data_IF_412974597420
#
_entry.id   IF_412974597420
#
_cell.length_a   1.000
_cell.length_b   1.000
_cell.length_c   1.000
_cell.angle_alpha   90.00
_cell.angle_beta   90.00
_cell.angle_gamma   90.00
#
_symmetry.space_group_name_H-M   'P 1'
#
loop_
_entity.id
_entity.type
_entity.pdbx_description
1 polymer ?
#
# COMPACT_ATOMS: atom_id res chain seq x y z
N UNK A 1 -1.84 -36.24 -0.07
CA UNK A 1 -1.25 -35.24 -0.86
C UNK A 1 -1.34 -33.89 -0.39
N UNK A 2 -2.68 -33.34 -0.43
CA UNK A 2 -3.18 -32.34 0.62
C UNK A 2 -2.83 -32.08 2.04
N UNK A 3 -2.56 -33.61 2.67
CA UNK A 3 -1.97 -32.62 4.23
C UNK A 3 -0.39 -33.28 4.53
N UNK A 4 0.38 -33.14 3.03
CA UNK A 4 1.69 -33.16 3.04
C UNK A 4 2.10 -31.19 2.32
N UNK A 5 1.35 -30.97 1.48
CA UNK A 5 1.20 -29.92 1.59
C UNK A 5 1.19 -28.50 2.87
N UNK A 6 0.18 -28.94 3.40
CA UNK A 6 -0.17 -28.20 4.75
C UNK A 6 0.72 -28.63 5.05
N UNK A 7 1.72 -29.34 5.54
CA UNK A 7 2.94 -29.24 6.72
C UNK A 7 3.99 -28.64 5.44
N UNK A 8 4.12 -28.38 4.98
CA UNK A 8 5.44 -27.77 4.23
C UNK A 8 5.47 -26.35 4.81
N UNK A 9 6.89 -26.17 5.22
CA UNK A 9 7.68 -25.07 5.70
C UNK A 9 7.12 -23.20 5.02
N UNK A 10 6.81 -23.83 3.77
CA UNK A 10 6.24 -22.49 2.83
C UNK A 10 4.57 -22.49 3.47
N UNK A 11 3.83 -23.45 3.01
CA UNK A 11 2.60 -23.20 3.60
C UNK A 11 1.90 -22.51 5.13
N UNK A 12 3.14 -23.10 6.05
CA UNK A 12 2.81 -22.94 8.06
C UNK A 12 3.38 -21.32 7.48
N UNK A 13 4.55 -20.89 6.42
CA UNK A 13 4.79 -19.45 6.89
C UNK A 13 3.98 -18.40 5.74
N UNK A 14 4.08 -18.58 4.79
CA UNK A 14 2.80 -18.19 4.17
C UNK A 14 1.31 -17.62 4.61
N UNK A 15 0.69 -18.59 5.35
CA UNK A 15 -0.18 -18.79 6.72
C UNK A 15 0.18 -17.49 7.67
N UNK A 16 1.28 -17.80 8.59
CA UNK A 16 1.51 -17.25 9.38
C UNK A 16 1.78 -15.24 8.74
N UNK A 17 2.63 -15.06 7.71
CA UNK A 17 2.55 -13.82 6.96
C UNK A 17 1.01 -13.70 6.82
N UNK A 18 0.43 -14.15 5.72
CA UNK A 18 -1.47 -13.44 6.14
C UNK A 18 -2.58 -12.93 7.14
N UNK A 19 -1.81 -14.15 7.98
CA UNK A 19 -2.75 -13.69 9.39
C UNK A 19 -1.82 -12.47 9.59
N UNK A 20 -0.67 -12.27 9.90
CA UNK A 20 0.05 -11.20 10.49
C UNK A 20 -0.16 -9.29 9.56
N UNK A 21 -0.49 -9.81 8.41
CA UNK A 21 -1.23 -8.93 7.64
C UNK A 21 -2.05 -8.31 7.79
N UNK A 22 -3.28 -9.71 7.50
CA UNK A 22 -4.91 -9.26 8.46
C UNK A 22 -4.76 -8.55 9.62
N UNK A 23 -4.24 -8.63 10.34
CA UNK A 23 -3.85 -8.16 11.76
C UNK A 23 -3.55 -7.02 12.06
N UNK A 24 -2.44 -6.67 11.14
CA UNK A 24 -1.88 -5.21 10.87
C UNK A 24 -2.74 -4.37 10.44
N UNK A 25 -3.35 -4.88 9.16
CA UNK A 25 -4.52 -4.07 8.60
C UNK A 25 -5.68 -3.77 9.12
N UNK A 26 -6.27 -4.52 10.27
CA UNK A 26 -7.23 -4.37 10.96
C UNK A 26 -7.04 -3.80 12.22
N UNK A 27 -6.27 -3.21 12.91
CA UNK A 27 -6.10 -2.42 13.94
C UNK A 27 -5.90 -0.56 13.33
N UNK A 28 -5.49 -0.06 12.05
CA UNK A 28 -6.10 0.81 11.96
C UNK A 28 -7.37 1.18 11.85
N UNK A 29 -8.07 -0.23 11.36
CA UNK A 29 -9.24 -0.20 10.52
C UNK A 29 -10.45 0.46 11.89
N UNK A 30 -9.95 -0.13 13.10
CA UNK A 30 -10.76 -0.42 14.48
C UNK A 30 -10.31 1.04 15.01
N UNK A 31 -9.24 1.48 14.64
CA UNK A 31 -9.28 3.09 15.47
C UNK A 31 -9.91 4.24 14.94
N UNK A 32 -10.61 3.80 13.61
CA UNK A 32 -11.36 4.90 12.84
C UNK A 32 -12.74 5.41 13.64
N UNK A 33 -13.38 4.73 13.76
CA UNK A 33 -14.35 4.79 14.85
C UNK A 33 -14.06 6.11 16.12
N UNK A 34 -12.71 5.70 16.62
CA UNK A 34 -12.43 6.30 18.15
C UNK A 34 -12.24 7.96 17.38
N UNK A 35 -11.14 7.70 16.20
CA UNK A 35 -10.40 9.04 15.88
C UNK A 35 -11.29 10.08 14.89
N UNK A 36 -12.52 9.15 14.26
CA UNK A 36 -13.45 10.44 14.19
C UNK A 36 -14.59 11.34 14.89
N UNK A 37 -14.89 10.10 16.35
CA UNK A 37 -15.53 10.87 17.28
C UNK A 37 -14.47 11.97 18.30
N UNK A 38 -13.37 11.44 17.83
CA UNK A 38 -12.31 12.95 18.93
C UNK A 38 -11.86 14.00 18.01
N UNK A 39 -11.80 13.49 16.65
CA UNK A 39 -11.15 14.70 15.98
C UNK A 39 -12.23 15.37 14.92
N UNK A 40 -11.50 16.69 14.90
CA UNK A 40 -12.44 17.16 13.55
C UNK A 40 -12.30 16.76 12.38
N UNK A 41 -13.03 17.01 11.58
CA UNK A 41 -12.41 17.18 9.97
C UNK A 41 -10.94 17.52 9.43
N UNK A 42 -10.87 18.56 10.21
CA UNK A 42 -9.97 19.03 9.65
C UNK A 42 -8.42 18.62 10.20
N UNK A 43 -8.67 18.51 11.49
CA UNK A 43 -7.52 18.13 12.10
C UNK A 43 -7.15 16.45 11.59
N UNK A 44 -8.20 15.38 11.16
CA UNK A 44 -8.12 14.64 10.49
C UNK A 44 -7.29 14.47 8.93
N UNK A 45 -7.81 15.67 8.17
CA UNK A 45 -7.01 15.90 7.06
C UNK A 45 -5.67 16.24 7.03
N UNK A 46 -5.29 16.83 8.10
CA UNK A 46 -3.68 17.24 8.85
C UNK A 46 -2.79 15.78 8.72
N UNK A 47 -3.57 15.10 9.56
CA UNK A 47 -3.19 12.97 10.08
C UNK A 47 -3.14 12.95 8.70
N UNK A 48 -3.92 12.78 7.60
CA UNK A 48 -3.85 12.20 6.35
C UNK A 48 -2.95 12.89 5.63
N UNK A 49 -2.36 14.30 5.50
CA UNK A 49 -1.40 14.95 4.47
C UNK A 49 0.00 14.64 5.38
N UNK A 50 -0.08 14.41 6.60
CA UNK A 50 1.08 14.29 6.96
C UNK A 50 1.43 12.91 6.88
N UNK A 51 0.71 11.62 6.83
CA UNK A 51 0.53 10.28 6.34
C UNK A 51 1.13 10.10 4.91
N UNK A 52 0.70 11.02 3.59
CA UNK A 52 0.90 11.02 2.61
C UNK A 52 2.42 11.59 2.50
N UNK A 53 2.91 12.58 3.16
CA UNK A 53 3.96 13.00 2.86
C UNK A 53 5.07 12.07 3.65
N UNK A 54 4.95 10.96 4.86
CA UNK A 54 5.44 10.16 5.10
C UNK A 54 5.64 8.97 3.94
N UNK A 55 4.60 8.55 3.39
CA UNK A 55 5.01 7.73 2.09
C UNK A 55 5.33 8.31 0.82
N UNK A 56 5.35 9.32 0.31
CA UNK A 56 6.17 10.20 -0.57
C UNK A 56 7.94 10.03 0.04
N UNK A 57 7.86 10.29 1.29
CA UNK A 57 9.55 10.88 1.21
C UNK A 57 10.12 8.95 1.90
N UNK A 58 9.28 8.32 2.74
CA UNK A 58 10.21 7.10 2.88
C UNK A 58 10.62 6.64 1.76
N UNK A 59 10.43 6.17 0.60
CA UNK A 59 11.21 5.89 -0.46
C UNK A 59 12.63 6.24 -0.97
N UNK A 60 12.24 7.48 -0.66
CA UNK A 60 13.52 8.24 -0.51
C UNK A 60 14.76 7.84 0.93
N UNK A 61 14.17 7.94 1.73
CA UNK A 61 15.16 7.40 3.22
C UNK A 61 15.67 5.85 2.86
N UNK A 62 16.97 6.35 2.81
CA UNK A 62 17.75 5.02 2.59
C UNK A 62 17.74 4.72 1.43
N UNK A 63 17.40 5.31 0.41
CA UNK A 63 16.97 5.32 -1.00
C UNK A 63 16.28 3.27 -1.35
N UNK A 64 15.18 3.19 -0.55
CA UNK A 64 14.79 1.81 -0.59
C UNK A 64 15.26 1.03 -0.36
N UNK A 65 16.69 0.62 0.04
CA UNK A 65 17.79 -0.25 0.43
C UNK A 65 16.84 -1.53 0.71
N UNK A 66 16.22 -1.78 1.53
CA UNK A 66 15.42 -3.07 1.97
C UNK A 66 15.24 -3.97 0.69
N UNK A 67 15.05 -2.96 -0.42
CA UNK A 67 14.84 -3.94 -2.04
C UNK A 67 15.93 -5.22 -2.04
N UNK A 68 17.24 -4.28 -2.20
CA UNK A 68 18.59 -4.14 -2.54
C UNK A 68 19.16 -5.41 -1.74
N UNK A 69 19.02 -5.27 -0.36
CA UNK A 69 18.96 -6.08 0.66
C UNK A 69 17.95 -7.58 0.73
N UNK A 70 16.82 -7.53 0.14
CA UNK A 70 15.88 -8.27 -0.22
C UNK A 70 16.66 -9.51 -1.44
N UNK A 71 17.12 -8.64 -2.38
CA UNK A 71 17.75 -9.23 -4.34
C UNK A 71 19.08 -9.94 -3.17
N UNK A 72 20.18 -9.06 -2.40
CA UNK A 72 21.62 -9.26 -2.30
C UNK A 72 21.44 -10.76 -1.36
N UNK A 73 20.98 -10.89 -0.90
CA UNK A 73 20.86 -12.34 -0.18
C UNK A 73 20.68 -13.71 -0.78
N UNK A 74 19.65 -13.26 -2.06
CA UNK A 74 19.67 -14.39 -2.59
C UNK A 74 20.68 -14.87 -3.62
N UNK A 75 21.68 -13.65 -4.14
CA UNK A 75 22.78 -13.92 -5.03
C UNK A 75 23.96 -14.94 -4.26
N UNK A 76 24.21 -16.07 -5.32
CA UNK A 76 24.58 -17.02 -5.15
C UNK A 76 26.57 -16.56 -5.16
N UNK A 77 26.91 -15.84 -3.99
CA UNK A 77 28.14 -15.41 -4.49
C UNK A 77 29.22 -15.65 -2.78
N UNK A 78 29.91 -16.48 -2.88
CA UNK A 78 30.39 -17.14 -2.13
C UNK A 78 31.36 -16.41 -0.88
N UNK A 79 31.52 -14.80 -1.63
CA UNK A 79 32.18 -13.86 -0.91
C UNK A 79 31.50 -12.46 -0.29
N UNK A 80 30.38 -13.25 -0.26
CA UNK A 80 29.32 -11.91 0.50
C UNK A 80 29.48 -12.03 2.03
N UNK A 81 29.75 -10.41 2.48
CA UNK A 81 29.61 -10.11 3.37
C UNK A 81 28.77 -8.97 3.45
N UNK A 82 27.60 -10.23 3.72
CA UNK A 82 25.80 -9.50 3.97
C UNK A 82 25.91 -8.73 5.09
N UNK A 83 26.60 -8.53 6.27
CA UNK A 83 26.43 -7.40 7.50
C UNK A 83 27.36 -6.49 6.59
N UNK A 84 28.14 -6.38 6.18
CA UNK A 84 29.07 -5.32 5.41
C UNK A 84 28.11 -4.53 4.72
N UNK A 85 27.24 -5.42 3.50
CA UNK A 85 26.17 -4.68 2.91
C UNK A 85 25.15 -4.07 3.42
N UNK A 86 24.33 -4.55 4.58
CA UNK A 86 23.63 -4.03 5.65
C UNK A 86 23.94 -2.78 6.01
N UNK A 87 25.08 -2.71 6.79
CA UNK A 87 25.97 -1.68 6.56
C UNK A 87 26.22 -0.12 6.24
N UNK A 88 26.37 -0.61 4.86
CA UNK A 88 26.58 0.79 4.08
C UNK A 88 25.32 0.88 3.41
N UNK A 89 24.20 0.04 3.55
CA UNK A 89 22.33 0.52 3.65
C UNK A 89 22.56 1.64 4.64
N UNK A 90 22.58 1.28 5.70
CA UNK A 90 22.86 2.06 7.14
C UNK A 90 23.84 3.82 6.45
N UNK A 91 24.55 3.47 5.92
CA UNK A 91 25.01 4.53 5.56
C UNK A 91 24.72 5.68 4.25
N UNK A 92 24.46 4.99 3.85
CA UNK A 92 23.17 5.61 2.84
C UNK A 92 21.78 6.22 3.26
N UNK A 93 21.60 5.59 4.17
CA UNK A 93 19.89 5.91 5.15
C UNK A 93 20.49 7.51 5.87
N UNK A 94 21.91 7.61 6.36
CA UNK A 94 22.21 8.83 6.98
C UNK A 94 22.78 9.49 5.40
N UNK A 95 22.94 9.77 4.62
CA UNK A 95 23.23 10.46 3.86
C UNK A 95 22.12 11.13 2.84
N UNK A 96 21.05 9.95 2.67
CA UNK A 96 19.88 10.37 1.86
C UNK A 96 18.89 11.38 2.91
N UNK A 97 18.90 10.76 4.16
CA UNK A 97 18.19 11.45 5.38
C UNK A 97 18.99 12.93 5.50
N UNK A 98 20.25 13.58 5.47
CA UNK A 98 20.75 14.20 5.43
C UNK A 98 20.41 15.53 4.40
N UNK A 99 20.27 14.73 3.28
CA UNK A 99 19.75 15.42 2.35
C UNK A 99 18.31 15.50 2.00
N UNK A 100 16.93 15.15 2.40
CA UNK A 100 16.00 15.74 2.83
C UNK A 100 15.95 16.09 3.43
N UNK A 101 16.92 16.52 4.96
CA UNK A 101 16.78 17.73 6.00
C UNK A 101 16.63 18.92 4.91
N UNK A 102 18.08 18.79 4.17
CA UNK A 102 18.39 20.06 3.58
C UNK A 102 16.98 20.65 2.40
N UNK A 103 16.45 19.43 2.01
CA UNK A 103 15.44 19.55 1.07
C UNK A 103 14.27 20.03 2.10
N UNK A 104 14.02 19.53 3.18
CA UNK A 104 12.64 20.55 3.92
C UNK A 104 13.13 21.98 4.77
N UNK A 105 14.26 21.97 4.83
CA UNK A 105 14.71 23.30 5.24
C UNK A 105 14.55 24.61 3.94
N UNK A 106 14.79 24.08 2.97
CA UNK A 106 14.57 25.31 1.74
C UNK A 106 13.53 24.88 1.66
N UNK A 107 12.76 23.96 1.25
CA UNK A 107 11.19 24.09 0.65
C UNK A 107 10.29 23.48 1.77
N UNK A 108 10.38 23.40 2.97
CA UNK A 108 9.41 23.22 3.85
C UNK A 108 7.93 23.84 4.11
N UNK A 109 8.53 25.52 4.02
CA UNK A 109 7.33 26.72 3.80
C UNK A 109 6.18 26.15 2.85
N UNK A 110 7.20 26.07 1.73
CA UNK A 110 5.91 25.66 0.70
C UNK A 110 5.12 24.28 0.38
N UNK A 111 6.59 23.30 1.46
CA UNK A 111 4.90 22.02 1.30
C UNK A 111 4.19 21.97 2.33
N UNK A 112 4.55 22.96 3.89
CA UNK A 112 3.46 23.11 4.80
C UNK A 112 2.32 24.06 4.03
N UNK A 113 2.55 24.73 3.03
CA UNK A 113 1.46 25.57 2.83
C UNK A 113 0.52 24.60 1.75
N UNK A 114 1.40 23.97 1.07
CA UNK A 114 0.40 22.97 0.58
C UNK A 114 -0.02 21.75 0.54
N UNK A 115 0.10 21.15 1.90
CA UNK A 115 -0.12 20.27 2.21
C UNK A 115 -0.82 20.13 3.92
N UNK A 116 -1.31 21.49 4.52
CA UNK A 116 -1.39 22.14 5.75
C UNK A 116 -0.88 21.44 6.86
N UNK A 117 0.44 21.29 6.26
CA UNK A 117 1.44 20.18 7.89
C UNK A 117 2.15 21.51 8.21
N UNK A 118 2.14 21.49 8.95
CA UNK A 118 2.98 22.75 10.05
C UNK A 118 4.38 22.31 9.75
N UNK A 119 5.40 22.91 9.24
CA UNK A 119 6.42 22.90 9.07
C UNK A 119 7.43 22.23 10.26
N UNK A 120 7.69 22.58 11.18
CA UNK A 120 7.94 21.99 12.65
C UNK A 120 7.89 20.57 12.79
N UNK A 121 6.72 19.92 12.08
CA UNK A 121 6.41 18.55 11.96
C UNK A 121 7.11 18.17 10.97
N UNK A 122 7.42 18.43 9.98
CA UNK A 122 7.95 17.81 8.43
C UNK A 122 9.44 17.04 9.40
N UNK A 123 10.15 17.35 10.83
CA UNK A 123 11.47 16.82 10.77
C UNK A 123 10.54 15.64 11.68
N UNK A 124 9.98 15.91 12.63
CA UNK A 124 8.83 14.97 12.91
C UNK A 124 8.68 13.32 11.23
N UNK A 125 8.29 13.64 10.41
CA UNK A 125 8.19 12.74 9.48
C UNK A 125 9.07 12.43 9.12
N UNK A 126 10.15 13.22 8.83
CA UNK A 126 11.41 12.91 8.44
C UNK A 126 12.14 11.71 9.60
N UNK A 127 12.46 12.02 10.94
CA UNK A 127 12.35 11.10 11.96
C UNK A 127 11.35 9.34 12.17
N UNK A 128 9.99 9.84 11.37
CA UNK A 128 9.38 8.66 11.47
C UNK A 128 9.80 7.83 10.09
N UNK A 129 10.15 8.19 9.06
CA UNK A 129 11.06 7.59 8.33
C UNK A 129 12.53 6.72 8.26
N UNK A 130 12.45 7.53 9.05
CA UNK A 130 14.40 6.92 9.26
C UNK A 130 13.95 5.77 10.15
N UNK A 131 13.32 6.00 11.15
CA UNK A 131 12.97 4.99 12.24
C UNK A 131 12.30 3.54 11.32
N UNK A 132 11.09 3.90 10.45
CA UNK A 132 10.45 2.85 9.87
C UNK A 132 11.71 2.14 8.99
N UNK A 133 12.64 3.23 8.21
CA UNK A 133 13.72 2.17 7.64
C UNK A 133 14.73 0.97 8.33
N UNK A 134 15.15 1.39 9.65
CA UNK A 134 15.73 0.55 11.00
C UNK A 134 14.44 -0.59 11.12
N UNK A 135 13.71 -0.66 11.01
CA UNK A 135 12.50 -1.63 11.41
C UNK A 135 11.97 -2.47 10.02
N UNK A 136 12.07 -1.76 9.22
CA UNK A 136 11.76 -2.52 7.73
C UNK A 136 13.09 -3.17 7.33
N UNK A 137 14.37 -2.66 7.59
CA UNK A 137 15.39 -3.53 7.12
C UNK A 137 15.82 -5.03 8.37
N UNK A 138 15.68 -4.77 9.36
CA UNK A 138 15.40 -6.23 10.41
C UNK A 138 14.25 -6.60 9.42
N UNK A 139 12.75 -6.49 9.43
CA UNK A 139 11.77 -7.17 8.81
C UNK A 139 12.21 -7.75 7.36
N UNK A 140 13.15 -7.38 6.66
CA UNK A 140 13.37 -7.53 5.80
C UNK A 140 14.15 -8.97 5.73
N UNK A 141 15.36 -8.46 6.75
CA UNK A 141 16.21 -9.93 7.31
C UNK A 141 15.58 -11.29 7.46
N UNK A 142 14.59 -10.82 8.04
CA UNK A 142 14.02 -12.23 8.82
C UNK A 142 13.09 -12.76 8.20
N UNK A 143 12.42 -12.29 6.68
CA UNK A 143 11.50 -12.22 5.69
C UNK A 143 12.38 -13.27 4.82
N UNK A 144 13.94 -12.80 4.64
CA UNK A 144 14.38 -13.76 3.48
C UNK A 144 15.61 -14.63 4.64
N UNK A 145 15.48 -14.38 5.52
CA UNK A 145 15.60 -15.78 6.30
C UNK A 145 15.06 -16.83 6.94
N UNK A 146 13.23 -17.02 6.42
CA UNK A 146 12.29 -17.58 6.70
C UNK A 146 12.08 -17.50 8.31
N UNK A 147 11.70 -16.32 8.69
CA UNK A 147 11.28 -16.19 10.16
C UNK A 147 9.91 -15.27 10.23
N UNK A 148 8.62 -16.01 9.60
CA UNK A 148 7.75 -15.61 9.82
C UNK A 148 6.91 -14.82 10.99
N UNK A 149 7.38 -15.78 12.40
CA UNK A 149 6.73 -15.53 14.04
C UNK A 149 7.22 -14.35 14.13
N UNK A 150 8.70 -14.30 13.96
CA UNK A 150 9.68 -13.21 14.40
C UNK A 150 8.94 -11.82 13.84
N UNK A 151 8.93 -12.02 12.21
CA UNK A 151 8.30 -10.80 11.33
C UNK A 151 7.11 -10.28 12.31
N UNK A 152 6.01 -11.13 12.42
CA UNK A 152 4.89 -11.09 12.81
C UNK A 152 4.79 -10.36 14.30
N UNK A 153 5.53 -10.81 14.40
CA UNK A 153 5.36 -9.95 16.53
C UNK A 153 5.84 -8.71 16.44
N UNK A 154 6.99 -8.56 15.76
CA UNK A 154 7.34 -7.20 15.39
C UNK A 154 6.42 -6.36 15.17
N UNK A 155 5.69 -6.66 13.45
CA UNK A 155 4.49 -5.63 12.91
C UNK A 155 3.72 -5.63 14.27
N UNK A 156 3.06 -6.93 14.36
CA UNK A 156 1.85 -6.63 15.72
C UNK A 156 2.45 -5.84 16.74
N UNK A 157 3.50 -5.69 17.03
CA UNK A 157 3.96 -5.02 17.90
C UNK A 157 3.51 -3.77 17.88
N UNK A 158 4.49 -3.22 16.47
CA UNK A 158 4.43 -2.04 16.32
C UNK A 158 3.43 -1.02 16.10
N UNK A 159 2.14 -1.53 15.35
CA UNK A 159 0.66 -1.80 15.21
C UNK A 159 -0.22 -1.56 16.65
N UNK A 160 0.10 -2.31 17.63
CA UNK A 160 -0.36 -2.10 19.01
C UNK A 160 0.19 -0.55 19.54
N UNK A 161 1.85 -0.85 19.59
CA UNK A 161 2.32 0.40 20.12
C UNK A 161 1.14 1.45 19.45
N UNK A 162 1.07 1.78 18.65
CA UNK A 162 0.98 2.73 17.57
C UNK A 162 -0.28 3.43 17.97
N UNK A 163 -1.05 2.28 18.00
CA UNK A 163 -2.69 2.10 18.16
C UNK A 163 -2.82 2.77 19.91
N UNK A 164 -1.94 2.20 20.26
CA UNK A 164 -1.93 2.70 22.29
C UNK A 164 -1.79 3.77 22.80
N UNK A 165 -0.09 4.31 22.00
CA UNK A 165 0.30 5.71 22.42
C UNK A 165 -0.44 6.56 22.17
N UNK A 166 -0.79 6.67 20.61
CA UNK A 166 -1.78 7.46 19.47
C UNK A 166 -3.10 7.93 20.72
N UNK A 167 -3.81 6.57 21.66
CA UNK A 167 -4.96 6.74 22.31
C UNK A 167 -4.30 7.64 23.42
N UNK A 168 -3.60 7.25 24.02
CA UNK A 168 -2.88 7.93 25.22
C UNK A 168 -3.04 9.33 25.31
N UNK A 169 -2.16 9.73 23.81
CA UNK A 169 -1.84 11.05 23.79
C UNK A 169 -3.24 11.88 23.85
N UNK A 170 -4.19 11.36 22.80
CA UNK A 170 -5.56 11.77 22.49
C UNK A 170 -6.52 11.35 23.79
N UNK A 171 -6.57 10.91 24.88
CA UNK A 171 -7.76 11.19 26.26
C UNK A 171 -6.48 12.02 27.38
N UNK A 172 -4.56 11.83 27.25
CA UNK A 172 -4.59 12.25 28.31
C UNK A 172 -3.69 13.51 28.38
N UNK A 173 -3.57 13.78 27.01
CA UNK A 173 -2.44 15.15 26.15
C UNK A 173 -3.71 16.25 26.16
N UNK A 174 -4.88 15.77 25.37
CA UNK A 174 -5.97 16.52 24.91
C UNK A 174 -5.24 17.05 23.91
N UNK A 175 -4.22 16.60 23.09
CA UNK A 175 -3.81 17.00 21.93
C UNK A 175 -4.78 16.86 20.60
N UNK A 176 -5.19 17.67 19.66
CA UNK A 176 -5.38 17.27 18.54
C UNK A 176 -4.82 16.14 17.36
N UNK A 177 -4.72 16.75 16.27
CA UNK A 177 -4.21 15.88 15.45
C UNK A 177 -2.53 15.52 15.96
N UNK A 178 -1.64 16.25 16.17
CA UNK A 178 -0.12 15.79 16.93
C UNK A 178 -0.46 14.41 17.58
N UNK A 179 -1.29 14.06 18.32
CA UNK A 179 -1.68 12.85 19.42
C UNK A 179 -1.06 11.73 18.09
N UNK A 180 -2.14 11.46 16.93
CA UNK A 180 -1.87 10.51 16.12
C UNK A 180 0.03 10.77 15.72
N UNK A 181 0.31 11.66 15.17
CA UNK A 181 1.68 11.64 14.84
C UNK A 181 3.15 11.44 15.85
N UNK A 182 2.55 11.71 17.28
CA UNK A 182 3.59 11.44 18.49
C UNK A 182 3.29 10.20 18.99
N UNK A 183 2.02 9.37 18.23
CA UNK A 183 1.99 7.58 18.81
C UNK A 183 3.07 7.38 17.91
N UNK A 184 2.69 7.76 16.60
CA UNK A 184 3.25 7.32 15.65
C UNK A 184 4.77 7.37 15.90
N UNK A 185 5.26 8.61 15.94
CA UNK A 185 6.92 8.52 16.50
C UNK A 185 7.29 7.94 17.39
N UNK A 186 6.53 7.56 18.55
CA UNK A 186 7.29 6.75 19.72
C UNK A 186 7.42 5.37 19.57
N UNK A 187 5.86 4.82 18.89
CA UNK A 187 5.59 3.36 18.24
C UNK A 187 7.11 3.03 17.44
N UNK A 188 7.44 3.88 16.22
CA UNK A 188 8.59 3.25 15.32
C UNK A 188 9.86 3.78 16.15
N UNK A 189 9.89 4.74 16.83
CA UNK A 189 11.08 4.74 17.94
C UNK A 189 11.82 3.67 18.64
N UNK A 190 10.51 3.35 19.16
CA UNK A 190 10.75 2.16 20.27
C UNK A 190 10.83 0.77 19.15
N UNK A 191 10.19 0.71 18.08
CA UNK A 191 10.72 -0.59 17.49
C UNK A 191 12.06 -0.41 16.59
N UNK A 192 12.07 0.53 16.06
CA UNK A 192 13.38 0.96 15.85
C UNK A 192 14.42 0.56 16.73
N UNK A 193 14.50 0.94 17.61
CA UNK A 193 15.07 1.09 19.16
C UNK A 193 15.75 -0.95 19.06
N UNK A 194 14.51 -1.34 19.37
CA UNK A 194 14.53 -3.06 19.32
C UNK A 194 15.38 -3.45 18.09
N UNK A 195 15.01 -2.93 16.64
CA UNK A 195 15.51 -3.34 15.86
C UNK A 195 16.95 -3.26 15.51
N UNK A 196 16.93 -2.12 16.04
CA UNK A 196 18.83 -2.02 15.87
C UNK A 196 19.80 -2.51 16.88
N UNK A 197 19.04 -2.59 18.33
CA UNK A 197 19.80 -3.63 19.14
C UNK A 197 20.16 -5.29 18.70
N UNK A 198 18.41 -5.33 17.57
CA UNK A 198 18.63 -7.25 17.10
C UNK A 198 19.72 -7.23 16.13
N UNK A 199 19.84 -6.06 14.65
CA UNK A 199 20.74 -6.29 14.32
C UNK A 199 22.14 -6.19 14.20
N UNK A 200 21.91 -5.43 15.65
CA UNK A 200 23.55 -5.27 16.27
C UNK A 200 24.03 -6.65 16.51
N UNK A 201 23.01 -7.02 18.31
CA UNK A 201 23.16 -8.23 18.91
C UNK A 201 23.27 -9.64 17.87
N UNK A 202 22.62 -9.99 16.40
CA UNK A 202 22.35 -10.84 15.83
C UNK A 202 23.96 -10.82 14.94
N UNK A 203 24.40 -10.10 14.39
CA UNK A 203 25.54 -9.34 13.78
C UNK A 203 25.08 -9.46 12.54
N UNK A 204 23.91 -8.99 11.89
CA UNK A 204 23.19 -8.35 10.85
C UNK A 204 23.84 -6.95 10.11
N UNK A 205 24.22 -6.90 11.03
CA UNK A 205 24.98 -5.19 10.37
C UNK A 205 26.44 -5.22 10.30
N UNK A 206 27.22 -4.59 9.89
CA UNK A 206 28.60 -4.35 10.06
C UNK A 206 28.67 -3.17 9.18
N UNK A 207 29.33 -2.08 9.90
CA UNK A 207 29.86 -0.79 9.41
C UNK A 207 30.67 -0.80 9.13
N UNK A 208 31.55 -1.06 7.45
CA UNK A 208 32.40 -0.63 7.00
C UNK A 208 32.06 -0.39 5.41
N UNK A 209 32.57 1.18 5.23
CA UNK A 209 32.56 1.57 3.94
C UNK A 209 32.91 0.54 2.69
N UNK A 210 31.78 0.31 1.76
CA UNK A 210 32.29 -0.31 0.46
C UNK A 210 31.82 0.22 -0.39
N UNK A 211 32.56 0.99 -1.59
CA UNK A 211 32.10 1.69 -2.45
C UNK A 211 31.29 0.85 -3.72
N UNK A 212 31.61 -0.18 -4.16
CA UNK A 212 31.35 -1.45 -4.26
C UNK A 212 29.59 -1.57 -4.14
N UNK A 213 29.06 -2.22 -2.65
CA UNK A 213 28.23 -2.08 -1.87
C UNK A 213 27.12 -1.09 -2.39
N UNK A 214 27.89 0.40 -2.18
CA UNK A 214 26.78 1.50 -2.53
C UNK A 214 26.54 1.45 -3.86
N UNK A 215 26.93 1.06 -4.88
CA UNK A 215 27.54 1.61 -6.12
C UNK A 215 25.93 0.71 -6.67
N UNK A 216 25.85 -1.01 -5.65
CA UNK A 216 25.29 -1.79 -5.87
C UNK A 216 23.29 -1.71 -5.53
N UNK A 217 23.76 -1.39 -4.27
CA UNK A 217 22.20 -0.95 -3.74
C UNK A 217 21.82 0.52 -4.76
N UNK A 218 22.39 1.34 -4.82
CA UNK A 218 21.94 2.52 -5.36
C UNK A 218 21.55 2.48 -6.79
N UNK A 219 22.31 1.59 -7.70
CA UNK A 219 21.82 0.98 -9.08
C UNK A 219 20.51 0.18 -8.93
N UNK A 220 20.90 -0.50 -8.18
CA UNK A 220 18.79 -1.32 -7.90
C UNK A 220 17.96 -0.30 -7.30
N UNK A 221 18.33 0.33 -6.60
CA UNK A 221 17.03 1.08 -5.88
C UNK A 221 17.06 2.35 -6.59
N UNK A 222 17.83 3.20 -7.15
CA UNK A 222 16.82 4.64 -8.00
C UNK A 222 16.35 4.55 -9.10
N UNK A 223 16.61 3.30 -10.00
CA UNK A 223 15.41 2.58 -11.09
C UNK A 223 14.12 2.01 -10.42
N UNK A 224 14.11 1.77 -8.97
CA UNK A 224 12.77 1.48 -8.21
C UNK A 224 11.72 2.80 -7.84
N UNK A 225 12.66 3.91 -7.64
CA UNK A 225 12.43 5.24 -7.28
C UNK A 225 10.47 5.46 -7.69
N UNK A 226 10.86 5.81 -9.67
CA UNK A 226 10.02 6.39 -10.54
C UNK A 226 8.40 5.62 -10.04
N UNK A 227 8.75 3.40 -10.30
CA UNK A 227 8.09 2.95 -10.14
C UNK A 227 7.05 3.31 -8.71
N UNK A 228 7.75 3.57 -7.77
CA UNK A 228 7.01 3.68 -6.41
C UNK A 228 6.64 4.54 -6.50
N UNK A 229 7.01 6.12 -6.76
CA UNK A 229 6.12 7.18 -7.09
C UNK A 229 4.51 7.30 -8.14
N UNK A 230 5.27 6.54 -9.01
CA UNK A 230 3.90 6.60 -9.62
C UNK A 230 2.54 5.86 -9.17
N UNK A 231 2.83 5.14 -8.44
CA UNK A 231 1.65 4.14 -7.66
C UNK A 231 1.42 4.84 -6.64
N UNK A 232 2.05 5.91 -6.01
CA UNK A 232 1.98 6.96 -4.75
C UNK A 232 0.68 7.76 -5.55
N UNK A 233 1.55 8.35 -6.52
CA UNK A 233 0.34 9.51 -7.68
C UNK A 233 -0.73 8.82 -7.82
N UNK A 234 -1.09 7.76 -7.94
CA UNK A 234 -2.65 7.40 -8.13
C UNK A 234 -2.96 7.29 -6.92
N UNK A 235 -2.26 6.87 -6.01
CA UNK A 235 -3.02 6.84 -4.71
C UNK A 235 -3.46 7.83 -3.94
N UNK A 236 -2.42 9.20 -4.29
CA UNK A 236 -2.61 10.33 -3.38
C UNK A 236 -3.02 11.43 -4.09
N UNK A 237 -2.92 11.42 -4.70
CA UNK A 237 -3.48 12.66 -5.96
C UNK A 237 -4.88 13.63 -5.53
N UNK A 238 -5.49 12.40 -5.52
CA UNK A 238 -6.81 12.58 -4.73
C UNK A 238 -7.35 13.72 -3.58
N UNK A 239 -6.27 13.34 -2.79
CA UNK A 239 -6.37 13.94 -1.43
C UNK A 239 -5.50 15.28 -1.27
N UNK A 240 -4.61 15.11 -2.14
CA UNK A 240 -3.59 16.42 -2.52
C UNK A 240 -4.04 17.83 -3.00
N UNK A 241 -5.35 17.28 -4.06
CA UNK A 241 -6.18 18.50 -5.07
C UNK A 241 -6.99 18.81 -4.06
N UNK A 242 -7.83 18.15 -3.42
CA UNK A 242 -8.71 17.94 -2.47
C UNK A 242 -8.63 19.19 -1.30
N UNK A 243 -7.01 19.08 -0.67
CA UNK A 243 -6.72 20.20 0.11
C UNK A 243 -6.52 21.37 -0.10
N UNK A 244 -5.85 21.32 -1.97
CA UNK A 244 -5.63 22.79 -1.88
C UNK A 244 -6.56 23.59 -2.85
N UNK A 245 -7.65 22.60 -3.11
CA UNK A 245 -8.90 22.96 -4.32
C UNK A 245 -9.96 22.88 -3.52
N UNK A 246 -10.35 23.03 -2.71
CA UNK A 246 -11.73 22.69 -2.26
C UNK A 246 -11.23 23.41 -0.33
N UNK A 247 -10.98 21.78 0.68
CA UNK A 247 -10.36 22.40 1.93
C UNK A 247 -9.85 21.12 2.56
N UNK A 248 -8.67 21.20 3.21
CA UNK A 248 -8.15 20.66 4.68
C UNK A 248 -9.45 19.43 5.46
N UNK A 249 -10.81 20.34 5.71
CA UNK A 249 -11.72 19.54 6.49
C UNK A 249 -12.76 18.38 5.32
N UNK A 250 -12.20 18.77 4.29
CA UNK A 250 -12.78 18.08 3.04
C UNK A 250 -11.93 16.68 2.48
N UNK A 251 -10.60 16.94 3.06
CA UNK A 251 -9.76 15.53 2.87
C UNK A 251 -9.99 14.66 3.77
N UNK A 252 -9.84 15.32 4.92
CA UNK A 252 -10.49 14.48 6.24
C UNK A 252 -11.77 13.40 6.01
N UNK A 253 -12.86 13.98 5.88
CA UNK A 253 -14.15 13.50 5.82
C UNK A 253 -14.07 12.15 4.03
N UNK A 254 -13.00 13.21 3.16
CA UNK A 254 -12.89 12.45 2.23
C UNK A 254 -11.88 11.15 2.60
N UNK A 255 -10.94 10.90 3.68
CA UNK A 255 -9.93 9.91 3.96
C UNK A 255 -10.49 9.26 4.46
N UNK A 256 -11.97 9.19 5.69
CA UNK A 256 -12.74 8.45 6.22
C UNK A 256 -12.98 7.30 5.17
N UNK A 257 -13.86 8.20 4.29
CA UNK A 257 -14.58 7.73 3.13
C UNK A 257 -13.65 6.20 2.40
N UNK A 258 -11.98 7.28 1.99
CA UNK A 258 -10.95 6.01 1.26
C UNK A 258 -10.90 4.85 2.18
N UNK A 259 -10.55 4.94 3.47
CA UNK A 259 -10.13 4.27 4.33
C UNK A 259 -11.05 2.75 4.74
N UNK A 260 -12.72 3.42 4.62
CA UNK A 260 -13.82 2.31 4.47
C UNK A 260 -13.55 1.64 3.56
N UNK A 261 -13.97 2.41 2.13
CA UNK A 261 -13.89 2.04 0.48
C UNK A 261 -12.71 0.93 0.23
N UNK A 262 -11.72 1.27 0.60
CA UNK A 262 -10.13 0.28 0.64
C UNK A 262 -10.09 -1.06 1.19
N UNK A 263 -10.98 -0.90 2.28
CA UNK A 263 -11.59 -2.33 2.57
C UNK A 263 -11.32 -3.81 1.65
N UNK A 264 -12.30 -3.08 0.44
CA UNK A 264 -12.20 -3.94 -0.33
C UNK A 264 -10.99 -4.57 -1.68
N UNK A 265 -10.03 -3.51 -1.41
CA UNK A 265 -8.73 -4.03 -2.39
C UNK A 265 -7.91 -4.51 -1.53
N UNK A 266 -8.12 -4.32 0.01
CA UNK A 266 -7.96 -5.92 0.93
C UNK A 266 -8.12 -6.96 0.55
N UNK A 267 -9.53 -7.50 0.52
CA UNK A 267 -9.86 -8.43 -0.07
C UNK A 267 -9.21 -9.46 -1.71
N UNK A 268 -9.17 -8.25 -2.15
CA UNK A 268 -9.06 -8.10 -3.44
C UNK A 268 -7.23 -9.08 -3.42
N UNK A 269 -6.74 -8.19 -3.13
CA UNK A 269 -4.87 -8.56 -2.93
C UNK A 269 -4.97 -9.85 -2.21
N UNK A 270 -5.86 -10.17 -1.50
CA UNK A 270 -5.60 -11.76 -0.77
C UNK A 270 -6.09 -12.83 -1.56
N UNK A 271 -6.85 -12.39 -2.23
CA UNK A 271 -8.21 -13.40 -3.10
C UNK A 271 -6.33 -13.53 -4.21
N UNK A 272 -6.44 -12.68 -4.80
CA UNK A 272 -5.51 -12.35 -5.89
C UNK A 272 -3.78 -13.54 -5.26
N UNK A 273 -3.32 -13.29 -4.02
CA UNK A 273 -2.55 -14.14 -3.75
C UNK A 273 -2.26 -15.67 -3.75
N UNK A 274 -3.54 -16.08 -3.57
CA UNK A 274 -4.15 -17.72 -4.07
C UNK A 274 -4.51 -18.05 -4.99
N UNK A 275 -4.89 -17.03 -5.76
CA UNK A 275 -5.30 -17.18 -7.20
C UNK A 275 -4.32 -17.57 -8.25
N UNK A 276 -3.57 -16.50 -8.33
CA UNK A 276 -2.28 -16.16 -9.05
C UNK A 276 -1.68 -18.11 -9.46
N UNK A 277 -1.16 -18.55 -8.58
CA UNK A 277 -0.45 -19.97 -8.07
C UNK A 277 -1.50 -21.26 -8.98
N UNK A 278 -2.68 -20.89 -8.88
CA UNK A 278 -3.58 -21.83 -9.36
C UNK A 278 -3.51 -21.23 -11.19
N UNK A 279 -4.21 -20.15 -11.08
CA UNK A 279 -3.91 -19.54 -12.36
C UNK A 279 -3.15 -20.17 -13.52
N UNK A 280 -1.69 -19.65 -13.16
CA UNK A 280 -0.56 -20.47 -13.69
C UNK A 280 -0.09 -22.11 -13.49
N UNK A 281 -0.91 -22.60 -12.66
CA UNK A 281 -1.06 -24.28 -13.07
C UNK A 281 -2.04 -24.43 -13.54
N UNK A 282 -2.95 -24.36 -14.00
CA UNK A 282 -4.16 -24.20 -14.78
C UNK A 282 -3.52 -23.82 -16.67
N UNK A 283 -3.38 -22.84 -16.45
CA UNK A 283 -2.78 -22.39 -17.92
C UNK A 283 -1.55 -23.19 -18.32
N UNK A 284 -0.45 -24.14 -17.27
CA UNK A 284 0.53 -24.82 -17.70
C UNK A 284 -0.35 -26.13 -18.63
N UNK A 285 -1.42 -26.08 -18.00
CA UNK A 285 -1.95 -27.39 -18.81
C UNK A 285 -2.36 -27.68 -20.58
N UNK A 286 -2.28 -25.91 -20.88
CA UNK A 286 -2.32 -25.33 -22.65
C UNK A 286 -3.64 -26.00 -22.94
N UNK A 287 -5.15 -26.53 -22.14
CA UNK A 287 -6.45 -27.48 -22.26
C UNK A 287 -6.93 -26.34 -22.92
N UNK A 288 -8.04 -26.26 -23.83
CA UNK A 288 -9.31 -25.38 -23.89
C UNK A 288 -10.68 -25.57 -22.66
N UNK A 289 -10.52 -26.69 -22.57
CA UNK A 289 -11.46 -26.90 -21.39
C UNK A 289 -11.64 -25.90 -20.14
N UNK A 290 -10.02 -26.19 -19.81
CA UNK A 290 -9.54 -25.56 -18.96
C UNK A 290 -9.37 -23.76 -18.78
N UNK A 291 -9.22 -23.32 -20.10
CA UNK A 291 -9.63 -21.94 -20.67
C UNK A 291 -10.47 -21.33 -20.48
N UNK A 292 -11.82 -22.21 -20.83
CA UNK A 292 -13.12 -22.41 -20.67
C UNK A 292 -13.38 -21.81 -19.08
N UNK A 293 -12.97 -22.62 -18.26
CA UNK A 293 -13.22 -22.52 -16.85
C UNK A 293 -12.77 -21.54 -15.92
N UNK A 294 -11.29 -21.40 -16.67
CA UNK A 294 -10.84 -20.06 -15.82
C UNK A 294 -11.67 -18.90 -16.12
N UNK A 295 -12.17 -18.30 -17.09
CA UNK A 295 -12.80 -17.35 -17.84
C UNK A 295 -14.08 -17.15 -17.20
N UNK A 296 -15.09 -18.36 -16.89
CA UNK A 296 -16.27 -18.64 -16.05
C UNK A 296 -15.77 -17.90 -14.89
N UNK A 297 -14.89 -18.73 -13.99
CA UNK A 297 -14.11 -17.99 -12.83
C UNK A 297 -14.03 -16.87 -12.99
N UNK A 298 -13.31 -16.36 -13.86
CA UNK A 298 -13.21 -14.86 -13.69
C UNK A 298 -14.42 -13.90 -13.73
N UNK A 299 -15.31 -14.56 -14.80
CA UNK A 299 -16.83 -14.10 -14.63
C UNK A 299 -17.90 -13.74 -13.44
N UNK A 300 -17.22 -14.80 -12.94
CA UNK A 300 -18.56 -15.21 -11.29
C UNK A 300 -17.84 -14.18 -10.40
N UNK A 301 -15.81 -14.18 -10.26
CA UNK A 301 -15.64 -13.23 -9.53
C UNK A 301 -15.89 -11.56 -9.79
N UNK A 302 -16.06 -11.57 -11.11
CA UNK A 302 -16.05 -10.03 -10.95
C UNK A 302 -17.60 -9.65 -11.04
N UNK A 303 -18.88 -10.59 -11.23
CA UNK A 303 -20.18 -10.10 -11.07
C UNK A 303 -19.90 -10.54 -9.18
N UNK A 304 -19.35 -11.38 -8.85
CA UNK A 304 -19.04 -11.07 -7.04
C UNK A 304 -18.77 -9.73 -6.75
N UNK A 305 -17.52 -9.54 -7.41
CA UNK A 305 -17.66 -7.61 -7.15
C UNK A 305 -18.43 -6.14 -7.11
N UNK A 306 -19.25 -7.18 -8.48
CA UNK A 306 -20.26 -5.85 -8.73
C UNK A 306 -21.88 -6.25 -7.51
N UNK A 307 -22.13 -7.24 -7.39
CA UNK A 307 -22.81 -7.45 -6.01
C UNK A 307 -22.15 -6.95 -4.77
N UNK A 308 -21.06 -6.74 -4.60
CA UNK A 308 -20.82 -6.28 -3.47
C UNK A 308 -21.17 -4.94 -3.05
N UNK A 309 -20.36 -4.31 -4.21
CA UNK A 309 -20.62 -2.76 -4.68
C UNK A 309 -22.43 -2.39 -4.40
N UNK A 310 -23.38 -3.15 -5.19
CA UNK A 310 -24.77 -3.22 -5.03
C UNK A 310 -25.45 -3.37 -3.10
N UNK A 311 -24.64 -4.70 -2.85
CA UNK A 311 -24.81 -4.59 -1.96
C UNK A 311 -24.42 -3.61 -0.42
N UNK A 312 -23.30 -3.11 -0.81
CA UNK A 312 -22.99 -2.18 0.27
C UNK A 312 -23.90 -0.98 -0.25
N UNK A 313 -24.79 -0.74 -1.03
CA UNK A 313 -25.53 0.70 -0.60
C UNK A 313 -26.75 0.49 0.42
N UNK A 314 -26.96 -1.14 0.71
CA UNK A 314 -28.07 -0.99 1.71
C UNK A 314 -27.15 -0.89 2.93
N UNK A 315 -26.05 -1.85 3.15
CA UNK A 315 -25.41 -1.96 4.14
C UNK A 315 -24.80 -0.70 4.58
N UNK A 316 -23.96 0.06 4.09
CA UNK A 316 -23.25 1.36 4.31
C UNK A 316 -24.22 1.95 5.34
N UNK A 317 -25.33 2.96 4.74
CA UNK A 317 -25.95 3.67 5.64
C UNK A 317 -26.34 2.90 7.05
N UNK A 318 -26.57 1.82 7.39
CA UNK A 318 -26.47 0.97 8.75
C UNK A 318 -25.86 1.08 9.73
N UNK A 319 -24.18 0.82 8.94
CA UNK A 319 -23.17 0.42 9.47
C UNK A 319 -22.41 1.62 9.94
N UNK A 320 -22.72 2.46 8.70
CA UNK A 320 -21.62 4.37 9.36
C UNK A 320 -22.27 5.05 10.28
N UNK A 321 -23.94 4.87 10.83
CA UNK A 321 -24.18 5.68 11.46
C UNK A 321 -23.26 5.21 12.98
N UNK A 322 -23.18 3.96 13.09
CA UNK A 322 -22.39 3.53 14.07
C UNK A 322 -20.87 3.50 13.99
N UNK A 323 -20.66 3.53 12.75
CA UNK A 323 -18.57 3.49 12.59
C UNK A 323 -18.09 4.34 12.71
N UNK A 324 -18.93 5.80 12.62
CA UNK A 324 -18.39 6.98 12.12
C UNK A 324 -19.34 8.33 13.07
N UNK A 325 -18.16 9.09 13.70
CA UNK A 325 -18.71 10.26 13.78
C UNK A 325 -19.63 11.03 13.68
N UNK A 326 -19.96 11.50 14.08
CA UNK A 326 -21.31 12.96 13.26
C UNK A 326 -20.72 13.24 12.53
N UNK A 327 -19.68 14.24 12.50
CA UNK A 327 -18.89 15.03 12.01
C UNK A 327 -18.21 14.39 10.54
N UNK A 328 -18.31 13.31 10.62
CA UNK A 328 -18.04 12.57 9.07
C UNK A 328 -19.14 11.96 8.33
N UNK A 329 -20.35 12.42 8.85
CA UNK A 329 -21.56 11.35 7.78
C UNK A 329 -21.66 11.95 6.44
N UNK A 330 -20.71 13.05 6.37
CA UNK A 330 -21.12 13.05 4.73
C UNK A 330 -19.85 12.48 3.79
N UNK A 331 -18.97 11.09 4.71
CA UNK A 331 -18.21 10.54 3.37
C UNK A 331 -19.01 9.02 2.60
N UNK A 332 -20.41 9.43 3.47
CA UNK A 332 -21.45 8.14 2.67
C UNK A 332 -21.21 8.42 1.22
N UNK A 333 -21.27 9.82 0.91
CA UNK A 333 -21.61 10.15 -0.93
C UNK A 333 -20.06 10.25 -1.32
N UNK A 334 -19.10 9.64 -0.62
CA UNK A 334 -17.63 8.83 -1.60
C UNK A 334 -17.63 7.46 -1.37
N UNK A 335 -18.12 7.03 -0.12
CA UNK A 335 -17.85 5.46 0.00
C UNK A 335 -17.79 4.62 -1.45
N UNK A 336 -19.48 4.78 -1.94
CA UNK A 336 -19.77 3.95 -2.90
C UNK A 336 -19.02 3.88 -4.13
N UNK A 337 -18.36 5.20 -4.72
CA UNK A 337 -17.57 5.51 -5.54
C UNK A 337 -16.29 4.61 -5.41
N UNK A 338 -16.18 4.67 -4.11
CA UNK A 338 -14.19 4.30 -4.02
C UNK A 338 -14.65 3.06 -3.96
N UNK A 339 -15.50 2.16 -3.03
CA UNK A 339 -15.66 0.47 -3.69
C UNK A 339 -15.81 0.71 -4.99
N UNK A 340 -16.68 1.27 -5.58
CA UNK A 340 -16.88 0.44 -6.94
C UNK A 340 -15.37 0.64 -7.93
N UNK A 341 -14.50 1.84 -7.75
CA UNK A 341 -13.08 1.81 -7.83
C UNK A 341 -12.53 0.90 -7.73
N UNK A 342 -12.69 0.27 -6.04
CA UNK A 342 -11.81 -1.09 -5.53
C UNK A 342 -12.34 -2.07 -6.35
N UNK A 343 -13.72 -2.67 -6.92
CA UNK A 343 -14.05 -3.57 -7.84
C UNK A 343 -13.52 -3.49 -8.88
N UNK A 344 -13.36 -2.04 -9.85
CA UNK A 344 -12.79 -2.19 -10.33
C UNK A 344 -10.73 -2.80 -10.52
N UNK A 345 -10.37 -2.59 -9.68
CA UNK A 345 -8.77 -2.39 -9.16
C UNK A 345 -8.78 -4.37 -9.28
N UNK A 346 -9.84 -4.56 -8.65
CA UNK A 346 -10.19 -6.44 -8.30
C UNK A 346 -10.12 -7.04 -9.81
N UNK A 347 -10.89 -6.71 -10.30
CA UNK A 347 -11.21 -7.12 -12.20
C UNK A 347 -9.98 -6.79 -12.49
N UNK A 348 -9.11 -6.30 -12.52
CA UNK A 348 -7.89 -5.51 -12.95
C UNK A 348 -6.68 -6.49 -12.72
N UNK A 349 -7.11 -6.63 -11.29
CA UNK A 349 -5.54 -7.93 -10.90
C UNK A 349 -5.66 -9.37 -11.48
N UNK A 350 -6.93 -9.69 -11.55
CA UNK A 350 -7.48 -10.95 -12.13
C UNK A 350 -6.80 -10.77 -13.56
N UNK A 351 -7.15 -9.67 -14.36
CA UNK A 351 -6.27 -10.18 -15.83
C UNK A 351 -5.25 -9.79 -16.17
N UNK A 352 -3.93 -8.88 -15.14
CA UNK A 352 -3.30 -8.73 -14.91
C UNK A 352 -2.42 -10.09 -14.61
N UNK A 353 -2.55 -11.44 -14.44
CA UNK A 353 -2.50 -12.16 -13.64
C UNK A 353 -1.67 -13.11 -15.62
N UNK A 354 -2.58 -13.25 -16.27
CA UNK A 354 -2.08 -13.61 -17.72
C UNK A 354 -0.87 -12.90 -18.37
N UNK A 355 -0.89 -11.42 -17.48
CA UNK A 355 0.77 -10.72 -18.48
C UNK A 355 1.66 -11.12 -17.89
N UNK A 356 1.88 -11.32 -16.77
CA UNK A 356 2.44 -11.51 -15.76
C UNK A 356 2.65 -13.23 -16.01
N UNK A 357 2.31 -13.95 -16.60
CA UNK A 357 2.82 -15.34 -16.87
C UNK A 357 3.14 -15.29 -18.07
N UNK A 358 2.78 -14.65 -19.44
CA UNK A 358 3.80 -14.55 -20.36
C UNK A 358 4.80 -13.48 -20.46
N UNK A 359 4.89 -12.93 -19.14
CA UNK A 359 6.62 -11.74 -18.87
C UNK A 359 6.42 -10.76 -19.46
N UNK A 360 5.09 -10.50 -19.83
CA UNK A 360 5.30 -8.97 -20.73
C UNK A 360 4.79 -7.71 -19.97
N UNK A 361 5.55 -7.78 -18.74
CA UNK A 361 5.67 -6.65 -18.12
C UNK A 361 5.82 -5.37 -18.54
N UNK A 362 6.78 -5.21 -19.11
CA UNK A 362 7.19 -3.81 -19.53
C UNK A 362 5.77 -3.42 -20.52
N UNK A 363 4.86 -3.75 -20.85
CA UNK A 363 3.46 -3.38 -21.74
C UNK A 363 2.38 -3.03 -20.37
N UNK A 364 2.43 -3.99 -19.07
CA UNK A 364 1.50 -3.57 -18.28
C UNK A 364 1.83 -1.98 -17.41
N UNK A 365 3.21 -1.51 -17.67
CA UNK A 365 4.15 -0.52 -16.84
C UNK A 365 3.54 0.18 -17.42
N UNK A 366 3.74 0.10 -19.17
CA UNK A 366 3.22 1.69 -20.19
C UNK A 366 1.65 2.21 -19.65
N UNK A 367 0.94 0.38 -19.47
CA UNK A 367 -0.58 0.92 -19.64
C UNK A 367 -0.59 1.67 -17.78
N UNK A 368 -0.15 1.03 -17.01
CA UNK A 368 -0.08 1.46 -15.50
C UNK A 368 0.37 3.20 -15.39
N UNK A 369 1.38 3.61 -16.20
CA UNK A 369 2.19 5.00 -16.58
C UNK A 369 1.10 5.71 -17.32
N UNK A 370 0.25 5.08 -17.87
CA UNK A 370 -0.51 6.03 -18.46
C UNK A 370 -1.76 6.53 -18.04
N UNK A 371 -2.17 5.67 -17.35
CA UNK A 371 -3.32 5.67 -16.70
C UNK A 371 -3.04 6.55 -15.56
N UNK A 372 -1.93 6.53 -14.74
CA UNK A 372 -1.61 7.61 -13.64
C UNK A 372 -0.97 9.31 -14.24
N UNK A 373 -0.78 8.95 -14.84
CA UNK A 373 -0.20 10.15 -16.26
C UNK A 373 -2.22 11.15 -15.80
N UNK A 374 -3.08 10.29 -16.70
CA UNK A 374 -4.28 10.76 -16.89
C UNK A 374 -5.34 10.92 -16.05
N UNK A 375 -4.98 10.08 -14.34
CA UNK A 375 -5.56 10.30 -13.58
C UNK A 375 -5.45 11.99 -12.74
N UNK A 376 -4.23 12.52 -12.74
CA UNK A 376 -4.08 14.05 -12.50
C UNK A 376 -5.04 14.96 -13.05
N UNK A 377 -4.81 15.18 -14.65
CA UNK A 377 -6.23 15.76 -15.33
C UNK A 377 -7.28 16.16 -14.82
N UNK A 378 -8.00 14.41 -14.74
CA UNK A 378 -8.99 13.94 -14.82
C UNK A 378 -9.96 14.19 -13.16
N UNK A 379 -9.24 13.83 -12.44
CA UNK A 379 -9.09 14.23 -10.97
C UNK A 379 -9.38 16.08 -10.68
N UNK A 380 -8.60 16.63 -11.26
CA UNK A 380 -8.41 18.37 -11.40
C UNK A 380 -9.69 18.53 -11.83
N UNK A 381 -10.19 18.21 -12.95
CA UNK A 381 -11.23 18.64 -13.33
C UNK A 381 -12.80 18.11 -12.73
N UNK A 382 -12.82 16.91 -12.92
CA UNK A 382 -13.83 16.10 -11.52
C UNK A 382 -13.99 17.17 -10.21
N UNK A 383 -12.93 17.73 -9.65
CA UNK A 383 -12.92 18.39 -8.58
C UNK A 383 -13.52 19.53 -9.21
N UNK A 384 -12.89 20.19 -9.73
CA UNK A 384 -13.68 21.72 -10.23
C UNK A 384 -15.58 21.38 -10.77
N UNK A 385 -15.73 20.65 -11.47
CA UNK A 385 -16.93 20.37 -11.47
C UNK A 385 -17.94 20.00 -10.58
N UNK A 386 -17.70 18.97 -9.80
CA UNK A 386 -18.37 18.09 -8.68
C UNK A 386 -17.78 18.51 -7.88
N UNK A 387 -16.83 18.59 -7.09
CA UNK A 387 -16.26 19.00 -5.91
C UNK A 387 -15.75 17.91 -5.41
N UNK A 388 -15.80 17.61 -3.86
CA UNK A 388 -15.25 16.47 -3.29
C UNK A 388 -15.49 14.75 -3.83
N UNK A 389 -16.73 14.62 -4.38
CA UNK A 389 -17.06 13.82 -5.04
C UNK A 389 -16.57 13.69 -6.02
N UNK A 390 -16.14 14.51 -7.07
CA UNK A 390 -15.83 14.33 -7.97
C UNK A 390 -14.09 13.46 -7.79
N UNK A 391 -13.54 13.72 -7.10
CA UNK A 391 -12.07 13.15 -6.87
C UNK A 391 -12.68 11.39 -7.02
N UNK A 392 -13.42 11.12 -6.07
CA UNK A 392 -14.18 9.40 -5.79
C UNK A 392 -14.27 8.72 -7.57
N UNK A 393 -15.49 9.89 -8.31
CA UNK A 393 -15.88 9.48 -9.40
C UNK A 393 -14.73 9.60 -9.84
N UNK A 394 -13.64 10.26 -10.39
CA UNK A 394 -12.14 10.16 -11.30
C UNK A 394 -11.83 8.90 -10.86
N UNK A 395 -11.67 8.96 -9.27
CA UNK A 395 -10.61 6.90 -9.40
C UNK A 395 -11.08 5.85 -9.97
N UNK A 396 -12.81 5.81 -9.37
CA UNK A 396 -13.28 4.84 -10.07
C UNK A 396 -12.91 4.86 -11.66
N UNK A 397 -12.99 5.72 -12.34
CA UNK A 397 -13.14 5.77 -13.95
C UNK A 397 -11.58 5.34 -14.39
N UNK A 398 -10.81 6.36 -13.10
CA UNK A 398 -9.15 5.37 -14.24
C UNK A 398 -9.14 3.83 -13.52
N UNK A 399 -9.39 3.47 -12.43
CA UNK A 399 -9.65 2.34 -12.08
C UNK A 399 -9.90 1.28 -13.41
N UNK A 400 -11.63 1.83 -13.58
CA UNK A 400 -12.32 1.02 -15.01
C UNK A 400 -11.18 1.10 -16.18
N UNK A 401 -10.91 2.14 -16.55
CA UNK A 401 -9.75 2.50 -17.65
C UNK A 401 -8.67 1.46 -17.38
N UNK A 402 -8.28 1.24 -16.59
CA UNK A 402 -6.93 0.42 -16.13
C UNK A 402 -7.43 -0.57 -16.12
N UNK A 403 -8.53 -1.02 -15.79
CA UNK A 403 -9.01 -2.54 -16.13
C UNK A 403 -9.16 -2.86 -17.66
N UNK A 404 -9.73 -1.99 -18.29
CA UNK A 404 -10.29 -2.69 -19.66
C UNK A 404 -9.07 -2.47 -20.54
N UNK A 405 -8.04 -1.38 -20.50
CA UNK A 405 -6.99 -1.59 -20.94
C UNK A 405 -5.80 -2.85 -20.90
N UNK A 406 -5.94 -3.06 -19.31
CA UNK A 406 -5.18 -4.22 -18.94
C UNK A 406 -5.99 -5.56 -19.39
N UNK A 407 -7.62 -5.31 -20.01
CA UNK A 407 -7.94 -6.94 -20.29
C UNK A 407 -7.74 -7.05 -21.46
N UNK A 408 -7.74 -5.60 -22.51
CA UNK A 408 -7.75 -6.05 -23.63
C UNK A 408 -6.17 -5.79 -24.03
N UNK A 409 -5.41 -5.78 -23.40
CA UNK A 409 -3.63 -6.14 -23.72
C UNK A 409 -3.39 -7.80 -23.20
N UNK A 410 -4.05 -7.86 -22.40
CA UNK A 410 -3.98 -9.47 -21.47
C UNK A 410 -4.44 -10.34 -22.26
N UNK A 411 -5.50 -10.43 -23.16
CA UNK A 411 -6.29 -10.68 -24.59
C UNK A 411 -5.59 -10.78 -25.47
N UNK A 412 -5.12 -9.59 -25.79
CA UNK A 412 -3.47 -9.76 -27.23
C UNK A 412 -2.24 -10.11 -26.71
N UNK A 413 -1.70 -10.08 -25.60
CA UNK A 413 -0.43 -11.16 -25.32
C UNK A 413 -0.56 -12.27 -25.42
N UNK A 414 -2.45 -13.24 -24.49
CA UNK A 414 -2.48 -14.73 -23.99
C UNK A 414 -3.63 -14.55 -24.43
N UNK A 415 -4.27 -15.19 -25.77
CA UNK A 415 -5.66 -15.37 -25.98
C UNK A 415 -6.17 -16.59 -25.04
N UNK A 416 -7.65 -16.40 -24.22
CA UNK A 416 -8.26 -16.74 -23.64
C UNK A 416 -9.87 -16.52 -24.80
N UNK A 417 -10.36 -17.57 -24.83
CA UNK A 417 -11.83 -17.89 -24.89
C UNK A 417 -12.93 -16.78 -24.53
N UNK A 418 -12.45 -15.43 -24.23
CA UNK A 418 -13.55 -14.62 -23.83
C UNK A 418 -14.85 -14.48 -23.79
N UNK A 419 -15.09 -14.37 -25.39
CA UNK A 419 -16.16 -14.43 -26.42
C UNK A 419 -16.59 -15.26 -26.69
N UNK A 420 -16.26 -17.00 -26.20
CA UNK A 420 -16.50 -17.95 -27.02
C UNK A 420 -18.52 -18.46 -26.55
N UNK A 421 -18.78 -18.97 -27.82
CA UNK A 421 -19.90 -19.22 -27.46
C UNK A 421 -20.08 -20.87 -26.45
N UNK A 422 -19.37 -21.26 -26.51
CA UNK A 422 -19.15 -22.26 -25.85
C UNK A 422 -18.91 -22.16 -24.16
N UNK A 423 -18.70 -20.70 -23.99
CA UNK A 423 -19.16 -20.72 -22.49
C UNK A 423 -21.05 -21.02 -22.34
N UNK A 424 -21.69 -20.74 -22.64
CA UNK A 424 -22.90 -21.01 -23.12
C UNK A 424 -23.85 -22.42 -23.02
N UNK A 425 -22.52 -23.15 -23.38
CA UNK A 425 -23.15 -24.48 -23.71
C UNK A 425 -23.22 -26.00 -22.59
N UNK A 426 -22.85 -25.25 -21.15
CA UNK A 426 -22.81 -26.24 -20.61
C UNK A 426 -23.88 -26.38 -19.29
N UNK A 427 -25.32 -25.53 -19.44
CA UNK A 427 -26.19 -25.89 -18.56
C UNK A 427 -27.41 -26.17 -19.03
N UNK A 428 -27.07 -27.26 -20.05
CA UNK A 428 -28.77 -28.37 -20.51
C UNK A 428 -28.27 -29.51 -19.51
#
# INVERSE_FOLDING_TARGET
MLGKILKSSLFKSSGIYTITSIINASIPFLLIPVLTRVFSPEDYGIVSMAAIIINIVTPFIGVSAHGAIHRKYFEENKELDFPRYVGNAFLLLLFSTFALFILFLLFGNFISNYTAVPFEWLIVILLVGVCQFVTMTLLTIWQVKVKPFKYGVLQILQSILNAGFSLFFIYQLHYGWQSRLLGQLISVSITALISLFLLIKLKYVKFNYNKADLKDITSFSFPLIPHILGGLLIAFTDRILITNLISVTDTGVYTVAYQIGSVLGLVNTAFIGAYVPWLYNKLNLNDFQVKIKIVKFTYLYFLALILVVVFSVYILPLILSFLIGKSFQSAIHYILWIILGYAFNGMYLMVCGFIFYVKKTKLLSIVTLSTALLNIPLCYFFLKWFGTIGASISMAIIYFISFVATWYLSNKVYEMPWFSTKLYRNVA
#
